data_IF_671535540748
#
_entry.id   IF_671535540748
#
_cell.length_a   1.000
_cell.length_b   1.000
_cell.length_c   1.000
_cell.angle_alpha   90.00
_cell.angle_beta   90.00
_cell.angle_gamma   90.00
#
_symmetry.space_group_name_H-M   'P 1'
#
loop_
_entity.id
_entity.type
_entity.pdbx_description
1 polymer ?
#
# COMPACT_ATOMS: atom_id res chain seq x y z
N UNK A 1 -18.05 -27.50 -4.58
CA UNK A 1 -17.69 -26.21 -3.52
C UNK A 1 -17.45 -24.91 -4.24
N UNK A 2 -17.81 -23.91 -4.41
CA UNK A 2 -17.71 -22.66 -4.90
C UNK A 2 -17.09 -21.46 -4.67
N UNK A 3 -16.62 -21.42 -3.37
CA UNK A 3 -16.56 -20.08 -2.73
C UNK A 3 -15.11 -19.57 -3.69
N UNK A 4 -14.29 -20.35 -4.07
CA UNK A 4 -12.61 -19.94 -5.15
C UNK A 4 -13.71 -19.19 -5.97
N UNK A 5 -14.21 -20.00 -7.22
CA UNK A 5 -15.32 -19.43 -7.97
C UNK A 5 -15.91 -18.18 -7.77
N UNK A 6 -16.57 -18.01 -6.43
CA UNK A 6 -17.65 -16.84 -6.06
C UNK A 6 -16.70 -16.24 -5.71
N UNK A 7 -15.26 -15.96 -5.43
CA UNK A 7 -14.22 -14.97 -5.26
C UNK A 7 -14.44 -14.12 -6.68
N UNK A 8 -13.75 -14.89 -7.87
CA UNK A 8 -13.34 -14.34 -8.92
C UNK A 8 -14.41 -13.65 -9.17
N UNK A 9 -15.41 -14.20 -9.61
CA UNK A 9 -17.23 -13.87 -9.91
C UNK A 9 -17.42 -12.66 -9.62
N UNK A 10 -17.17 -12.67 -8.28
CA UNK A 10 -17.30 -11.38 -7.65
C UNK A 10 -16.49 -10.22 -7.83
N UNK A 11 -15.26 -10.72 -8.09
CA UNK A 11 -14.03 -10.09 -8.72
C UNK A 11 -14.18 -9.10 -9.79
N UNK A 12 -14.22 -10.19 -10.95
CA UNK A 12 -15.18 -9.76 -12.14
C UNK A 12 -16.21 -8.67 -12.24
N UNK A 13 -17.18 -8.85 -11.67
CA UNK A 13 -18.30 -8.23 -11.47
C UNK A 13 -18.23 -6.61 -11.03
N UNK A 14 -17.19 -6.86 -9.89
CA UNK A 14 -17.15 -5.29 -9.79
C UNK A 14 -15.99 -4.14 -9.97
N UNK A 15 -15.16 -5.16 -11.12
CA UNK A 15 -14.99 -4.76 -12.05
C UNK A 15 -15.13 -4.16 -13.50
N UNK A 16 -16.30 -4.26 -13.58
CA UNK A 16 -17.29 -3.95 -14.82
C UNK A 16 -18.19 -2.76 -14.04
N UNK A 17 -18.05 -2.75 -12.70
CA UNK A 17 -18.80 -1.75 -12.68
C UNK A 17 -18.64 0.38 -12.30
N UNK A 18 -18.90 1.31 -13.01
CA UNK A 18 -17.86 2.16 -13.31
C UNK A 18 -17.09 2.92 -12.02
N UNK A 19 -16.11 3.10 -12.36
CA UNK A 19 -15.15 3.02 -11.25
C UNK A 19 -14.64 2.05 -10.30
N UNK A 20 -14.69 0.86 -10.56
CA UNK A 20 -14.46 -0.67 -10.05
C UNK A 20 -13.05 -0.87 -9.94
N UNK A 21 -12.25 -0.36 -11.47
CA UNK A 21 -11.27 -0.62 -12.00
C UNK A 21 -9.96 0.41 -11.47
N UNK A 22 -10.45 1.82 -11.65
CA UNK A 22 -9.57 2.40 -10.48
C UNK A 22 -9.49 2.27 -9.13
N UNK A 23 -10.63 1.49 -8.13
CA UNK A 23 -10.84 1.31 -6.86
C UNK A 23 -10.32 0.01 -6.41
N UNK A 24 -9.87 -0.57 -7.41
CA UNK A 24 -9.43 -1.81 -7.56
C UNK A 24 -8.00 -1.61 -7.30
N UNK A 25 -7.56 -0.96 -8.21
CA UNK A 25 -6.19 -0.33 -8.61
C UNK A 25 -5.71 0.25 -7.75
N UNK A 26 -5.95 0.89 -6.65
CA UNK A 26 -5.85 2.30 -5.34
C UNK A 26 -5.84 1.28 -4.57
N UNK A 27 -6.40 0.14 -4.39
CA UNK A 27 -6.08 -0.83 -3.06
C UNK A 27 -4.79 -1.36 -3.37
N UNK A 28 -4.89 -1.61 -4.75
CA UNK A 28 -3.75 -2.88 -4.92
C UNK A 28 -2.50 -1.71 -4.70
N UNK A 29 -2.37 -0.51 -4.95
CA UNK A 29 -1.07 0.48 -4.70
C UNK A 29 -0.88 0.12 -3.28
N UNK A 30 -2.05 0.69 -2.49
CA UNK A 30 -2.02 0.79 -1.14
C UNK A 30 -1.36 -0.38 -0.36
N UNK A 31 -2.05 -1.20 -0.75
CA UNK A 31 -1.44 -3.02 -0.19
C UNK A 31 0.13 -3.08 -0.55
N UNK A 32 0.67 -2.53 -1.86
CA UNK A 32 1.63 -2.27 -2.37
C UNK A 32 3.43 -1.58 -1.60
N UNK A 33 2.14 -0.45 -0.97
CA UNK A 33 3.28 0.74 -0.31
C UNK A 33 3.13 0.14 1.37
N UNK A 34 2.37 -0.19 2.00
CA UNK A 34 2.59 -0.78 3.13
C UNK A 34 2.87 -2.21 2.82
N UNK A 35 3.68 -2.84 2.65
CA UNK A 35 4.12 -4.22 1.87
C UNK A 35 5.56 -3.60 1.99
N UNK A 36 5.74 -2.62 1.03
CA UNK A 36 7.12 -2.15 0.70
C UNK A 36 7.57 -1.24 1.78
N UNK A 37 7.23 -0.57 3.07
CA UNK A 37 7.62 0.03 4.37
C UNK A 37 7.91 -1.10 5.21
N UNK A 38 6.39 -1.78 5.53
CA UNK A 38 6.59 -3.20 6.29
C UNK A 38 8.36 -3.93 6.07
N UNK A 39 8.55 -4.30 5.01
CA UNK A 39 9.68 -4.54 4.69
C UNK A 39 10.80 -3.74 5.00
N UNK A 40 10.94 -2.34 4.82
CA UNK A 40 11.99 -1.64 4.88
C UNK A 40 11.71 -1.47 6.41
N UNK A 41 10.30 -1.58 7.18
CA UNK A 41 11.07 -1.51 8.64
C UNK A 41 12.14 -3.07 9.24
N UNK A 42 11.29 -3.96 8.73
CA UNK A 42 11.75 -4.84 9.17
C UNK A 42 13.15 -5.57 8.72
N UNK A 43 14.17 -4.56 7.49
CA UNK A 43 15.14 -4.85 7.70
C UNK A 43 16.03 -4.16 8.26
N UNK A 44 15.25 -3.55 9.04
CA UNK A 44 15.85 -2.20 10.05
C UNK A 44 16.12 -3.05 11.34
N UNK A 45 15.01 -4.01 11.83
CA UNK A 45 14.91 -4.91 12.67
C UNK A 45 14.01 -4.27 13.43
N UNK A 46 13.27 -3.22 12.85
CA UNK A 46 12.15 -2.45 13.92
C UNK A 46 11.11 -2.82 14.09
N UNK A 47 10.32 -2.87 14.94
CA UNK A 47 8.74 -2.65 15.27
C UNK A 47 8.05 -2.10 14.84
N UNK A 48 6.35 -1.92 14.77
CA UNK A 48 6.00 -0.92 13.90
C UNK A 48 5.89 0.15 15.13
N UNK A 49 5.87 -0.15 16.37
CA UNK A 49 5.91 0.66 17.39
C UNK A 49 7.10 1.66 17.56
N UNK A 50 8.25 1.19 17.26
CA UNK A 50 9.50 1.94 16.80
C UNK A 50 9.42 2.81 15.79
N UNK A 51 9.06 1.87 14.69
CA UNK A 51 8.63 3.06 13.15
C UNK A 51 7.52 4.26 13.38
N UNK A 52 6.53 3.92 14.88
CA UNK A 52 5.80 5.15 14.44
C UNK A 52 6.34 5.85 15.71
N UNK A 53 6.79 5.92 16.39
CA UNK A 53 7.75 7.35 17.16
C UNK A 53 8.48 7.79 16.38
N UNK A 54 9.21 7.34 15.52
CA UNK A 54 10.50 7.78 14.35
C UNK A 54 9.76 8.51 13.64
N UNK A 55 8.50 7.94 13.20
CA UNK A 55 7.54 8.88 12.29
C UNK A 55 6.71 10.37 12.76
N UNK A 56 6.91 10.06 14.01
CA UNK A 56 5.61 10.63 14.54
C UNK A 56 4.32 10.44 14.36
N UNK A 57 3.92 8.79 14.61
CA UNK A 57 2.60 8.61 14.00
C UNK A 57 2.52 7.62 15.06
N UNK A 58 1.25 6.90 15.28
CA UNK A 58 0.84 5.97 16.24
C UNK A 58 0.86 4.49 15.68
N UNK A 59 1.52 3.63 16.50
CA UNK A 59 1.12 2.31 16.44
C UNK A 59 0.05 1.84 15.57
N UNK A 60 -0.83 2.28 15.59
CA UNK A 60 -1.85 1.65 15.04
C UNK A 60 -2.29 2.62 13.79
N UNK A 61 -1.90 3.48 13.09
CA UNK A 61 -1.87 4.36 11.70
C UNK A 61 -0.48 3.47 10.79
N UNK A 62 0.69 2.81 11.71
CA UNK A 62 1.72 2.29 11.15
C UNK A 62 1.06 0.78 10.78
N UNK A 63 0.74 0.33 11.84
CA UNK A 63 -0.01 -1.60 11.14
C UNK A 63 -1.34 -1.13 10.39
N UNK A 64 -2.11 -0.29 10.33
CA UNK A 64 -3.30 0.14 9.11
C UNK A 64 -2.57 0.80 7.41
N UNK A 65 -1.70 1.24 7.82
CA UNK A 65 -0.81 1.40 6.86
C UNK A 65 -0.10 0.34 6.29
N UNK A 66 0.59 -0.58 6.64
CA UNK A 66 1.11 -1.44 6.32
C UNK A 66 0.22 -2.99 5.56
N UNK A 67 -0.84 -2.83 6.53
CA UNK A 67 -1.90 -3.98 6.07
C UNK A 67 -2.65 -3.45 4.70
N UNK A 68 -2.51 -2.46 4.11
CA UNK A 68 -2.44 -1.31 3.35
C UNK A 68 -4.51 -1.28 3.37
N UNK A 69 -4.72 -0.76 4.47
CA UNK A 69 -6.06 -0.39 5.05
C UNK A 69 -6.24 1.22 4.86
N UNK A 70 -5.40 1.84 4.03
CA UNK A 70 -5.12 3.13 3.80
C UNK A 70 -4.42 3.45 2.42
N UNK A 71 -4.84 4.94 2.38
CA UNK A 71 -4.34 5.46 1.20
C UNK A 71 -3.47 6.47 1.24
N UNK A 72 -2.07 6.43 1.56
CA UNK A 72 -1.00 7.32 2.14
C UNK A 72 -0.87 8.62 1.30
N UNK A 73 -0.59 9.62 2.03
CA UNK A 73 -0.04 11.14 1.42
C UNK A 73 0.78 10.98 0.88
N UNK A 74 1.84 11.65 0.12
CA UNK A 74 3.32 11.96 -0.13
C UNK A 74 3.60 12.05 0.96
N UNK A 75 3.48 13.55 1.95
CA UNK A 75 3.70 14.16 3.21
C UNK A 75 4.10 12.50 4.32
N UNK A 76 2.95 11.91 4.54
CA UNK A 76 3.18 10.62 5.11
C UNK A 76 3.88 9.50 4.79
N UNK A 77 4.11 9.52 3.24
CA UNK A 77 5.40 8.45 3.13
C UNK A 77 6.63 8.73 2.86
N UNK A 78 6.59 10.01 2.82
CA UNK A 78 8.10 10.83 3.14
C UNK A 78 8.65 10.44 4.54
N UNK A 79 7.26 11.39 5.03
CA UNK A 79 8.04 10.92 6.64
C UNK A 79 8.27 9.36 7.54
N UNK A 80 7.24 8.23 7.05
CA UNK A 80 7.81 7.04 6.79
C UNK A 80 8.84 6.15 6.16
N UNK A 81 9.53 7.18 5.17
CA UNK A 81 10.75 6.91 4.40
C UNK A 81 11.99 7.61 5.14
N UNK A 82 11.47 8.59 5.67
CA UNK A 82 13.00 9.44 6.32
C UNK A 82 13.37 8.81 7.76
N UNK A 83 12.22 8.35 8.48
CA UNK A 83 12.42 7.58 10.00
C UNK A 83 13.19 6.78 9.99
N UNK A 84 13.13 5.24 9.19
CA UNK A 84 14.44 4.56 8.78
C UNK A 84 15.72 5.57 7.68
N UNK A 85 15.86 6.20 7.26
CA UNK A 85 16.93 7.12 6.86
C UNK A 85 16.67 6.46 5.72
N UNK A 86 15.34 6.35 4.84
CA UNK A 86 15.28 6.03 3.60
C UNK A 86 14.71 7.43 2.60
N UNK A 87 14.40 7.05 1.43
CA UNK A 87 14.51 8.20 0.61
C UNK A 87 13.22 7.59 -0.04
N UNK A 88 12.06 9.16 0.04
CA UNK A 88 11.51 8.08 -0.77
C UNK A 88 11.14 8.69 -2.40
N UNK A 89 11.08 7.96 -3.32
CA UNK A 89 11.26 7.66 -4.57
C UNK A 89 9.49 7.61 -5.20
N UNK A 90 8.82 8.35 -6.50
CA UNK A 90 7.75 8.12 -6.89
C UNK A 90 8.47 8.10 -8.68
N UNK A 91 7.81 7.02 -8.76
CA UNK A 91 7.80 6.96 -10.56
C UNK A 91 6.81 6.57 -10.81
N UNK A 92 6.43 6.88 -12.35
CA UNK A 92 5.64 7.05 -13.13
C UNK A 92 6.26 6.24 -14.39
N UNK A 93 5.45 4.79 -14.59
CA UNK A 93 6.06 4.37 -15.61
C UNK A 93 5.40 4.35 -16.86
N UNK A 94 5.66 4.91 -18.26
CA UNK A 94 4.77 5.02 -19.03
C UNK A 94 4.22 3.62 -19.56
N UNK A 95 3.07 3.21 -20.18
CA UNK A 95 3.06 1.90 -20.71
C UNK A 95 3.65 2.07 -22.23
N UNK A 96 3.82 0.75 -22.65
CA UNK A 96 4.35 0.70 -24.19
C UNK A 96 2.57 1.00 -24.50
N UNK A 97 2.89 1.70 -26.22
CA UNK A 97 1.81 1.97 -26.64
C UNK A 97 0.89 0.45 -27.63
N UNK A 98 -0.25 0.22 -27.39
CA UNK A 98 -0.76 -0.99 -28.07
C UNK A 98 -0.43 -0.69 -29.39
N UNK A 99 0.04 -2.04 -29.83
CA UNK A 99 0.36 -2.13 -31.38
C UNK A 99 -1.06 -2.14 -32.20
#
# INVERSE_FOLDING_TARGET
MTERTDWADLRDRRLSEPGAAEAYDTARLAFELGRAVRQMRESRGWSQSELARAADMTQSAVARFEGGGTVPTLPVLERLAKAPDADLEVRINPRAPAA
#
